data_IF_980010008782
#
_entry.id   IF_980010008782
#
_cell.length_a   1.000
_cell.length_b   1.000
_cell.length_c   1.000
_cell.angle_alpha   90.00
_cell.angle_beta   90.00
_cell.angle_gamma   90.00
#
_symmetry.space_group_name_H-M   'P 1'
#
loop_
_entity.id
_entity.type
_entity.pdbx_description
1 polymer ?
#
# COMPACT_ATOMS: atom_id res chain seq x y z
N UNK A 1 17.64 12.08 18.58
CA UNK A 1 18.72 12.45 16.73
C UNK A 1 17.55 13.12 16.35
N UNK A 2 18.09 14.09 15.59
CA UNK A 2 17.93 15.21 14.70
C UNK A 2 17.19 14.17 13.58
N UNK A 3 16.19 14.39 12.81
CA UNK A 3 15.63 13.43 11.79
C UNK A 3 16.36 13.61 10.73
N UNK A 4 17.40 12.79 10.03
CA UNK A 4 18.47 12.97 9.17
C UNK A 4 17.20 13.60 7.86
N UNK A 5 18.09 14.48 7.14
CA UNK A 5 17.11 14.49 5.86
C UNK A 5 17.12 13.95 5.07
N UNK A 6 15.80 13.25 4.74
CA UNK A 6 15.37 12.38 3.74
C UNK A 6 15.48 13.31 2.27
N UNK A 7 16.37 12.69 1.86
CA UNK A 7 16.44 13.37 0.47
C UNK A 7 15.16 13.50 -0.76
N UNK A 8 15.03 14.33 -1.17
CA UNK A 8 13.55 15.48 -2.03
C UNK A 8 13.84 14.20 -3.08
N UNK A 9 12.72 14.25 -3.50
CA UNK A 9 12.25 12.96 -4.79
C UNK A 9 12.75 13.49 -6.25
N UNK A 10 13.59 12.29 -6.57
CA UNK A 10 14.52 12.32 -7.86
C UNK A 10 13.61 13.01 -9.04
N UNK A 11 13.97 14.33 -9.61
CA UNK A 11 13.29 14.70 -10.83
C UNK A 11 13.01 14.32 -11.89
N UNK A 12 13.47 12.89 -12.08
CA UNK A 12 13.55 11.87 -12.92
C UNK A 12 12.34 10.54 -13.05
N UNK A 13 12.34 10.79 -11.46
CA UNK A 13 11.15 9.92 -10.54
C UNK A 13 9.64 10.63 -11.32
N UNK A 14 9.83 11.63 -11.05
CA UNK A 14 8.56 12.69 -11.25
C UNK A 14 7.95 13.10 -12.15
N UNK A 15 8.86 12.91 -13.36
CA UNK A 15 9.19 13.05 -14.93
C UNK A 15 8.41 12.14 -15.47
N UNK A 16 8.62 10.74 -15.09
CA UNK A 16 8.07 8.98 -15.35
C UNK A 16 6.91 8.94 -15.04
N UNK A 17 6.42 9.51 -13.93
CA UNK A 17 5.10 9.63 -13.41
C UNK A 17 3.90 10.74 -14.15
N UNK A 18 5.08 11.79 -14.86
CA UNK A 18 4.02 13.06 -15.14
C UNK A 18 3.98 12.79 -16.50
N UNK A 19 4.74 11.55 -17.02
CA UNK A 19 4.60 10.99 -19.13
C UNK A 19 3.88 10.12 -18.79
N UNK A 20 3.05 10.03 -17.74
CA UNK A 20 2.17 8.35 -17.30
C UNK A 20 1.04 8.99 -16.70
N UNK A 21 0.69 10.21 -16.70
CA UNK A 21 -0.41 11.01 -16.31
C UNK A 21 -0.63 11.07 -14.65
N UNK A 22 0.67 10.25 -14.26
CA UNK A 22 0.41 10.66 -12.57
C UNK A 22 1.54 11.87 -12.02
N UNK A 23 0.79 12.09 -10.56
CA UNK A 23 1.46 13.10 -9.86
C UNK A 23 2.14 12.28 -8.48
N UNK A 24 3.09 13.13 -7.87
CA UNK A 24 3.77 12.59 -7.09
C UNK A 24 4.26 13.68 -5.95
N UNK A 25 3.62 13.94 -4.97
CA UNK A 25 4.31 14.73 -3.76
C UNK A 25 4.37 13.83 -3.04
N UNK A 26 5.84 14.84 -2.08
CA UNK A 26 6.58 14.03 -1.33
C UNK A 26 5.53 14.52 0.25
N UNK A 27 5.72 13.69 1.05
CA UNK A 27 5.06 13.87 2.34
C UNK A 27 6.44 14.02 3.32
N UNK A 28 6.03 15.14 4.81
CA UNK A 28 6.35 15.00 5.70
C UNK A 28 6.44 14.67 6.97
N UNK A 29 7.40 14.13 7.85
CA UNK A 29 9.11 13.70 7.50
C UNK A 29 9.33 12.97 6.32
N UNK A 30 8.47 12.06 6.54
CA UNK A 30 8.41 10.57 4.81
C UNK A 30 7.45 10.33 4.53
N UNK A 31 7.29 9.42 3.37
CA UNK A 31 6.45 9.17 2.65
C UNK A 31 6.26 9.98 1.16
N UNK A 32 5.53 9.39 0.12
CA UNK A 32 4.84 10.17 -0.68
C UNK A 32 3.51 10.15 -0.89
N UNK A 33 2.76 10.73 -1.69
CA UNK A 33 1.38 10.57 -2.40
C UNK A 33 1.19 10.53 -3.42
N UNK A 34 0.95 10.05 -4.64
CA UNK A 34 0.67 9.57 -5.39
C UNK A 34 -0.85 9.65 -5.96
N UNK A 35 -1.36 10.76 -7.26
CA UNK A 35 -2.20 10.73 -7.98
C UNK A 35 -2.33 10.42 -9.29
N UNK A 36 -3.67 9.99 -9.61
CA UNK A 36 -3.67 9.89 -11.43
C UNK A 36 -3.81 8.63 -11.65
N UNK A 37 -3.03 7.77 -10.53
CA UNK A 37 -2.81 6.27 -11.45
C UNK A 37 -4.09 4.81 -10.81
N UNK A 38 -4.46 4.75 -11.98
CA UNK A 38 -5.68 4.06 -11.91
C UNK A 38 -5.30 3.00 -11.35
N UNK A 39 -5.67 2.12 -9.93
CA UNK A 39 -5.54 1.13 -9.69
C UNK A 39 -6.51 -0.04 -10.01
N UNK A 40 -7.72 0.09 -10.65
CA UNK A 40 -8.76 -0.60 -11.08
C UNK A 40 -8.57 -0.95 -12.57
N UNK A 41 -7.63 -0.54 -13.06
CA UNK A 41 -7.09 -0.49 -14.14
C UNK A 41 -6.91 -2.28 -14.64
N UNK A 42 -7.40 -3.22 -15.48
CA UNK A 42 -7.28 -4.24 -15.48
C UNK A 42 -5.68 -4.30 -16.20
N UNK A 43 -4.69 -3.43 -16.84
CA UNK A 43 -3.59 -3.04 -17.31
C UNK A 43 -2.75 -2.67 -16.20
N UNK A 44 -1.66 -3.66 -15.74
CA UNK A 44 -0.58 -2.58 -14.46
C UNK A 44 0.04 -1.60 -15.55
N UNK A 45 0.34 -0.40 -15.00
CA UNK A 45 1.16 0.28 -15.58
C UNK A 45 2.65 -0.33 -16.14
N UNK A 46 3.06 0.75 -17.22
CA UNK A 46 4.74 0.45 -17.72
C UNK A 46 6.01 -0.05 -16.57
N UNK A 47 6.75 -0.89 -16.60
CA UNK A 47 7.65 -1.30 -15.86
C UNK A 47 8.25 -0.03 -15.35
N UNK A 48 8.64 0.78 -15.87
CA UNK A 48 9.46 2.31 -15.83
C UNK A 48 8.40 2.92 -14.54
N UNK A 49 7.30 3.02 -14.44
CA UNK A 49 6.23 4.02 -13.63
C UNK A 49 6.31 2.94 -12.38
N UNK A 50 6.25 1.62 -12.23
CA UNK A 50 6.44 0.64 -11.13
C UNK A 50 7.74 0.86 -10.84
N UNK A 51 8.95 1.20 -11.54
CA UNK A 51 10.28 1.36 -10.59
C UNK A 51 10.34 2.29 -10.01
N UNK A 52 9.72 3.17 -10.58
CA UNK A 52 9.73 4.87 -10.16
C UNK A 52 9.09 4.69 -8.59
N UNK A 53 8.19 3.91 -8.78
CA UNK A 53 7.14 4.06 -7.25
C UNK A 53 7.96 3.12 -6.65
N UNK A 54 8.79 2.00 -6.28
CA UNK A 54 9.59 0.96 -6.28
C UNK A 54 10.34 2.16 -5.50
N UNK A 55 11.79 2.83 -6.39
CA UNK A 55 12.58 3.74 -5.44
C UNK A 55 11.77 4.60 -4.66
N UNK A 56 10.58 5.45 -5.12
CA UNK A 56 10.39 6.09 -4.18
C UNK A 56 10.08 5.95 -2.74
N UNK A 57 9.76 4.70 -2.69
CA UNK A 57 9.15 4.23 -1.36
C UNK A 57 10.49 3.47 -0.68
N UNK A 58 11.37 3.31 -1.29
CA UNK A 58 13.28 2.49 -0.62
C UNK A 58 13.34 4.12 -0.14
N UNK A 59 13.40 5.02 -0.51
CA UNK A 59 14.09 6.39 -0.13
C UNK A 59 13.40 7.16 0.75
N UNK A 60 11.55 6.96 0.71
CA UNK A 60 10.82 8.17 1.31
C UNK A 60 9.94 6.79 2.23
N UNK A 61 10.05 5.59 2.78
CA UNK A 61 9.42 4.62 3.08
C UNK A 61 8.33 3.64 2.73
N UNK A 62 7.66 4.90 2.07
CA UNK A 62 5.72 4.50 1.28
C UNK A 62 5.35 5.36 0.55
N UNK A 63 4.64 4.82 0.03
CA UNK A 63 3.72 5.81 -1.00
C UNK A 63 2.15 5.68 -0.89
N UNK A 64 1.05 6.76 -0.97
CA UNK A 64 0.20 6.98 -0.52
C UNK A 64 -0.73 6.57 -1.90
N UNK A 65 -1.07 6.18 -2.12
CA UNK A 65 -2.05 6.17 -3.62
C UNK A 65 -3.19 7.23 -3.28
N UNK A 66 -3.92 8.37 -3.41
CA UNK A 66 -5.08 8.63 -3.19
C UNK A 66 -5.95 8.60 -4.34
N UNK A 67 -6.78 7.65 -4.36
CA UNK A 67 -7.69 7.37 -5.06
C UNK A 67 -9.05 8.50 -4.75
N UNK A 68 -9.45 8.74 -6.02
CA UNK A 68 -10.86 9.84 -5.39
C UNK A 68 -12.37 8.71 -5.77
N UNK A 69 -12.39 7.57 -6.05
CA UNK A 69 -13.12 6.34 -5.75
C UNK A 69 -12.87 5.11 -5.09
N UNK A 70 -13.96 4.73 -4.42
CA UNK A 70 -13.39 3.67 -3.64
C UNK A 70 -13.00 2.52 -4.45
N UNK A 71 -11.94 1.71 -3.89
CA UNK A 71 -11.04 0.42 -4.41
C UNK A 71 -11.92 -0.33 -4.13
N UNK A 72 -12.26 -1.49 -5.29
CA UNK A 72 -12.50 -2.92 -5.00
C UNK A 72 -11.93 -3.75 -4.49
N UNK A 73 -12.00 -4.68 -3.81
CA UNK A 73 -11.11 -5.57 -3.07
C UNK A 73 -10.30 -6.96 -4.24
N UNK A 74 -10.77 -7.13 -5.57
CA UNK A 74 -10.62 -7.55 -6.18
C UNK A 74 -9.28 -6.77 -7.34
N UNK A 75 -9.83 -5.47 -7.28
CA UNK A 75 -8.69 -4.28 -7.81
C UNK A 75 -7.33 -3.74 -7.04
N UNK A 76 -7.94 -3.84 -5.65
CA UNK A 76 -6.96 -3.80 -4.70
C UNK A 76 -5.84 -4.97 -4.99
N UNK A 77 -6.14 -6.33 -5.08
CA UNK A 77 -5.67 -7.15 -5.09
C UNK A 77 -4.31 -7.16 -6.67
N UNK A 78 -5.12 -6.93 -7.42
CA UNK A 78 -4.49 -6.78 -8.68
C UNK A 78 -3.49 -5.90 -8.56
N UNK A 79 -3.71 -4.52 -8.44
CA UNK A 79 -2.89 -3.53 -7.83
C UNK A 79 -1.31 -4.06 -7.13
N UNK A 80 -1.59 -4.59 -6.19
CA UNK A 80 -0.68 -5.58 -5.04
C UNK A 80 0.53 -6.44 -5.83
N UNK A 81 -0.38 -7.21 -7.01
CA UNK A 81 0.27 -7.95 -8.01
C UNK A 81 1.89 -7.52 -8.92
N UNK A 82 1.62 -5.60 -8.75
CA UNK A 82 2.46 -4.76 -9.45
C UNK A 82 3.84 -5.53 -9.32
N UNK A 83 4.12 -5.47 -7.66
CA UNK A 83 5.69 -6.16 -7.32
C UNK A 83 6.32 -7.27 -7.61
N UNK A 84 5.29 -8.17 -7.49
CA UNK A 84 5.70 -9.54 -7.28
C UNK A 84 4.98 -10.56 -8.05
N UNK A 85 4.07 -10.01 -8.72
CA UNK A 85 3.32 -10.57 -9.85
C UNK A 85 1.75 -11.37 -8.79
N UNK A 86 1.77 -12.85 -8.94
CA UNK A 86 1.04 -13.87 -8.29
C UNK A 86 1.16 -14.34 -6.38
N UNK A 87 2.37 -13.86 -6.45
CA UNK A 87 2.64 -14.61 -5.17
C UNK A 87 2.09 -13.64 -3.82
N UNK A 88 0.59 -13.48 -3.52
CA UNK A 88 0.08 -13.10 -2.13
C UNK A 88 0.35 -13.95 -1.14
N UNK A 89 1.23 -13.57 -0.47
CA UNK A 89 1.09 -14.01 1.35
C UNK A 89 -0.09 -13.91 2.41
N UNK A 90 -0.69 -14.86 2.55
CA UNK A 90 -1.70 -15.19 4.09
C UNK A 90 -1.30 -15.56 4.58
N UNK A 91 -1.16 -15.11 6.13
CA UNK A 91 -0.67 -15.10 7.36
C UNK A 91 -1.90 -15.30 8.30
N UNK A 92 -3.13 -15.49 7.77
CA UNK A 92 -3.97 -15.01 8.89
C UNK A 92 -5.06 -15.21 8.56
N UNK A 93 -5.95 -15.79 9.55
CA UNK A 93 -7.38 -16.64 8.81
C UNK A 93 -8.18 -15.14 8.37
N UNK A 94 -9.67 -16.03 7.75
CA UNK A 94 -10.03 -15.57 6.91
C UNK A 94 -11.29 -15.30 7.74
N UNK A 95 -11.46 -13.40 7.87
CA UNK A 95 -12.88 -12.93 8.44
C UNK A 95 -13.86 -13.63 8.06
N UNK A 96 -15.36 -13.75 8.44
CA UNK A 96 -16.61 -13.71 7.53
C UNK A 96 -16.77 -12.75 6.83
N UNK A 97 -16.69 -11.60 7.33
CA UNK A 97 -17.06 -10.50 6.35
C UNK A 97 -16.20 -10.19 5.04
N UNK A 98 -15.11 -10.72 4.86
CA UNK A 98 -13.98 -10.66 3.72
C UNK A 98 -14.99 -10.76 2.28
N UNK A 99 -14.31 -9.78 1.50
CA UNK A 99 -15.08 -9.97 0.21
C UNK A 99 -14.53 -11.10 -0.47
N UNK A 100 -15.52 -11.98 -0.85
CA UNK A 100 -15.08 -13.04 -1.59
C UNK A 100 -14.84 -14.10 -0.75
N UNK A 101 -14.55 -13.88 0.64
CA UNK A 101 -13.44 -15.49 1.38
C UNK A 101 -12.37 -15.07 1.15
N UNK A 102 -11.26 -14.43 0.24
CA UNK A 102 -10.30 -14.39 -0.32
C UNK A 102 -9.09 -14.09 0.67
N UNK A 103 -8.38 -15.34 0.88
CA UNK A 103 -6.92 -15.48 1.83
C UNK A 103 -5.91 -14.57 1.82
N UNK A 104 -5.87 -13.80 0.62
CA UNK A 104 -4.91 -12.53 0.47
C UNK A 104 -5.49 -11.39 0.94
N UNK A 105 -6.64 -11.35 1.82
CA UNK A 105 -7.16 -9.84 2.32
C UNK A 105 -7.43 -10.13 3.70
N UNK A 106 -6.13 -9.81 4.55
CA UNK A 106 -6.70 -9.23 5.84
C UNK A 106 -7.36 -8.58 6.45
N UNK A 107 -8.66 -8.87 6.82
CA UNK A 107 -9.73 -7.45 6.92
C UNK A 107 -9.62 -7.36 8.35
N UNK A 108 -9.29 -5.94 8.59
CA UNK A 108 -9.00 -5.35 9.81
C UNK A 108 -10.11 -4.49 10.31
N UNK A 109 -10.88 -4.56 11.61
CA UNK A 109 -11.66 -3.38 11.85
C UNK A 109 -11.79 -3.22 13.46
N UNK A 110 -12.17 -2.37 13.55
CA UNK A 110 -12.22 -2.42 15.36
C UNK A 110 -13.81 -2.53 16.04
N UNK A 111 -14.58 -3.31 14.91
CA UNK A 111 -15.94 -3.63 15.56
C UNK A 111 -15.45 -4.93 15.00
N UNK A 112 -15.64 -6.41 15.51
CA UNK A 112 -15.51 -7.62 15.24
C UNK A 112 -16.54 -8.49 14.53
N UNK A 113 -17.43 -7.92 14.00
CA UNK A 113 -18.70 -8.23 13.04
C UNK A 113 -17.96 -7.61 11.99
N UNK A 114 -17.27 -6.49 11.60
CA UNK A 114 -16.72 -6.26 10.22
C UNK A 114 -15.13 -6.34 10.09
N UNK A 115 -14.72 -7.18 11.00
CA UNK A 115 -13.11 -7.64 10.61
C UNK A 115 -12.57 -8.22 12.17
N UNK A 116 -11.29 -8.81 11.85
CA UNK A 116 -10.69 -9.24 13.06
C UNK A 116 -9.89 -7.96 13.94
N UNK A 117 -10.18 -7.55 15.12
CA UNK A 117 -9.72 -7.13 16.21
C UNK A 117 -8.41 -7.13 16.87
N UNK A 118 -7.73 -6.00 16.83
CA UNK A 118 -6.86 -5.90 18.34
C UNK A 118 -5.89 -6.80 18.27
N UNK A 119 -5.26 -6.56 16.47
CA UNK A 119 -4.06 -7.11 16.01
C UNK A 119 -3.17 -5.77 15.46
N UNK A 120 -1.86 -6.25 15.91
CA UNK A 120 -0.40 -5.17 15.62
C UNK A 120 -0.98 -3.89 16.67
N UNK A 121 -1.12 -3.89 17.98
CA UNK A 121 -0.78 -2.78 18.86
C UNK A 121 0.65 -2.52 19.23
N UNK A 122 1.61 -3.81 19.04
CA UNK A 122 2.64 -3.39 19.40
C UNK A 122 3.34 -2.91 18.55
N UNK A 123 4.73 -2.29 18.39
CA UNK A 123 5.63 -2.28 17.78
C UNK A 123 6.55 -3.55 16.70
N UNK A 124 6.35 -4.09 15.77
CA UNK A 124 6.19 -5.29 14.99
C UNK A 124 6.65 -4.83 13.42
N UNK A 125 7.49 -6.30 12.89
CA UNK A 125 7.80 -6.01 11.56
C UNK A 125 7.09 -7.00 10.84
N UNK A 126 6.06 -6.83 9.88
CA UNK A 126 5.21 -7.88 9.01
C UNK A 126 5.95 -9.36 8.71
N UNK A 127 5.57 -10.13 8.74
CA UNK A 127 5.93 -11.70 8.07
C UNK A 127 7.50 -11.55 8.44
N UNK A 128 8.03 -11.33 9.38
CA UNK A 128 9.43 -11.23 9.93
C UNK A 128 9.86 -12.74 10.56
N UNK A 129 8.78 -13.68 10.98
CA UNK A 129 8.76 -15.05 11.38
C UNK A 129 8.79 -16.05 10.33
N UNK A 130 9.18 -15.36 9.55
CA UNK A 130 8.15 -16.41 8.05
C UNK A 130 9.97 -16.62 7.25
N UNK A 131 10.56 -17.85 6.58
CA UNK A 131 11.49 -17.78 6.09
C UNK A 131 11.86 -16.83 4.92
N UNK A 132 10.79 -16.61 4.47
CA UNK A 132 10.27 -15.86 2.95
C UNK A 132 9.47 -14.45 3.53
N UNK A 133 10.11 -13.21 3.37
CA UNK A 133 9.72 -12.38 4.19
C UNK A 133 8.78 -11.41 2.88
N UNK A 134 7.87 -10.87 3.10
CA UNK A 134 7.43 -9.99 2.57
C UNK A 134 8.28 -8.77 1.78
N UNK A 135 8.33 -8.08 0.58
CA UNK A 135 8.97 -7.54 -0.17
C UNK A 135 8.21 -6.31 0.10
N UNK A 136 6.96 -6.18 0.20
CA UNK A 136 5.92 -5.10 -0.10
C UNK A 136 4.54 -5.65 1.08
N UNK A 137 3.92 -4.38 1.42
CA UNK A 137 2.68 -4.28 2.51
C UNK A 137 1.71 -3.49 1.73
N UNK A 138 0.86 -3.97 1.26
CA UNK A 138 -0.22 -2.80 1.27
C UNK A 138 -1.67 -2.94 2.02
N UNK A 139 -2.34 -1.56 2.27
CA UNK A 139 -2.40 -1.71 3.12
C UNK A 139 -3.96 -0.82 2.42
N UNK A 140 -5.17 -1.00 2.41
CA UNK A 140 -6.52 -0.26 1.77
C UNK A 140 -7.06 0.11 2.87
N UNK A 141 -7.44 1.36 3.47
CA UNK A 141 -7.94 2.29 4.03
C UNK A 141 -9.59 2.18 3.69
N UNK A 142 -10.03 1.49 4.24
CA UNK A 142 -11.53 1.80 3.95
C UNK A 142 -12.53 2.60 3.96
N UNK A 143 -12.10 2.88 5.50
CA UNK A 143 -12.65 3.85 6.66
C UNK A 143 -11.70 4.12 7.95
N UNK A 144 -11.65 5.20 8.13
CA UNK A 144 -10.20 5.86 9.00
C UNK A 144 -11.52 6.53 9.89
N UNK A 145 -11.20 6.49 11.40
CA UNK A 145 -11.96 7.06 12.52
C UNK A 145 -11.93 8.17 12.24
N UNK A 146 -12.62 9.40 12.91
CA UNK A 146 -12.62 10.63 12.82
C UNK A 146 -11.40 11.64 14.20
N UNK A 147 -11.05 10.46 14.76
CA UNK A 147 -10.69 10.52 16.01
C UNK A 147 -9.87 9.50 16.37
N UNK A 148 -8.43 9.45 17.05
CA UNK A 148 -7.96 8.37 17.00
C UNK A 148 -7.26 7.53 16.08
N UNK A 149 -7.11 6.65 16.12
CA UNK A 149 -6.55 5.44 15.42
C UNK A 149 -4.99 5.15 15.43
N UNK A 150 -4.18 5.40 16.23
CA UNK A 150 -2.94 5.17 16.22
C UNK A 150 -2.43 3.79 17.52
#
# INVERSE_FOLDING_TARGET
MPAKDVPAIDPEIRDTLAAFGASLTQLEPIGAAVRGLNLASPTPPPAKVVQALEYTMAERGFVVFKNESPLAAKDFLQASCWWGGKELHSTHGVHPATPGGNPHLFRLSNDHHHGIKGVGPQWHNDGSFNADTFSHAGYHMVRAPEQGGG
#
